data_IF_999787960262
#
_entry.id   IF_999787960262
#
_cell.length_a   1.000
_cell.length_b   1.000
_cell.length_c   1.000
_cell.angle_alpha   90.00
_cell.angle_beta   90.00
_cell.angle_gamma   90.00
#
_symmetry.space_group_name_H-M   'P 1'
#
loop_
_entity.id
_entity.type
_entity.pdbx_description
1 polymer ?
#
# COMPACT_ATOMS: atom_id res chain seq x y z
N UNK A 1 26.94 -13.01 0.20
CA UNK A 1 26.26 -11.93 -0.97
C UNK A 1 24.93 -12.59 -0.97
N UNK A 2 24.08 -11.34 -0.54
CA UNK A 2 22.06 -11.89 -0.73
C UNK A 2 21.93 -10.89 -1.89
N UNK A 3 21.62 -11.39 -2.75
CA UNK A 3 21.00 -11.01 -4.23
C UNK A 3 19.47 -10.27 -3.37
N UNK A 4 19.76 -8.98 -3.59
CA UNK A 4 18.51 -8.47 -3.03
C UNK A 4 17.57 -8.54 -4.42
N UNK A 5 16.16 -9.01 -4.35
CA UNK A 5 15.18 -9.65 -5.23
C UNK A 5 14.96 -8.69 -5.97
N UNK A 6 14.83 -8.04 -6.99
CA UNK A 6 14.52 -7.53 -7.70
C UNK A 6 13.00 -6.88 -7.53
N UNK A 7 12.27 -7.52 -7.10
CA UNK A 7 11.17 -7.49 -7.02
C UNK A 7 10.73 -6.96 -4.88
N UNK A 8 11.47 -7.22 -4.23
CA UNK A 8 11.67 -6.77 -3.07
C UNK A 8 12.22 -4.99 -3.16
N UNK A 9 13.22 -4.88 -3.73
CA UNK A 9 13.47 -3.44 -4.50
C UNK A 9 12.14 -2.75 -4.90
N UNK A 10 11.66 -2.74 -6.05
CA UNK A 10 10.48 -2.66 -6.68
C UNK A 10 9.39 -2.13 -5.46
N UNK A 11 9.47 -3.46 -4.45
CA UNK A 11 7.65 -3.38 -3.83
C UNK A 11 8.40 -2.29 -2.55
N UNK A 12 9.43 -1.91 -2.68
CA UNK A 12 10.10 -1.31 -1.12
C UNK A 12 9.73 0.20 -1.84
N UNK A 13 9.83 0.79 -2.82
CA UNK A 13 10.20 1.81 -3.42
C UNK A 13 8.30 2.36 -3.57
N UNK A 14 7.58 1.12 -4.42
CA UNK A 14 6.23 1.90 -3.93
C UNK A 14 5.38 1.86 -3.07
N UNK A 15 5.92 0.76 -1.78
CA UNK A 15 5.64 1.24 -0.76
C UNK A 15 6.21 2.64 -0.01
N UNK A 16 7.17 3.16 -0.38
CA UNK A 16 8.03 4.54 -0.31
C UNK A 16 7.07 5.92 -0.52
N UNK A 17 6.70 5.65 -1.98
CA UNK A 17 6.10 6.54 -2.69
C UNK A 17 4.73 6.59 -2.14
N UNK A 18 3.91 5.42 -1.97
CA UNK A 18 2.83 5.52 -0.74
C UNK A 18 2.48 5.96 -0.24
N UNK A 19 3.26 5.60 1.03
CA UNK A 19 3.22 6.38 2.66
C UNK A 19 3.34 7.46 1.93
N UNK A 20 4.54 8.12 1.59
CA UNK A 20 4.81 9.77 1.12
C UNK A 20 3.44 10.41 0.38
N UNK A 21 2.54 9.66 -0.27
CA UNK A 21 1.71 10.42 -1.07
C UNK A 21 0.09 10.51 -0.20
N UNK A 22 -0.08 9.54 0.70
CA UNK A 22 -0.71 9.25 1.59
C UNK A 22 -0.44 10.41 2.86
N UNK A 23 0.61 10.48 3.37
CA UNK A 23 0.95 11.24 3.88
C UNK A 23 0.55 13.15 3.50
N UNK A 24 0.58 13.25 1.89
CA UNK A 24 0.52 14.64 1.72
C UNK A 24 -1.08 14.98 1.77
N UNK A 25 -1.79 13.54 1.29
CA UNK A 25 -3.02 13.90 1.07
C UNK A 25 -3.77 14.11 1.98
N UNK A 26 -3.51 13.04 3.13
CA UNK A 26 -4.42 13.08 4.71
C UNK A 26 -3.82 15.07 5.54
N UNK A 27 -2.78 15.26 4.78
CA UNK A 27 -1.85 16.37 5.46
C UNK A 27 -2.92 17.81 4.45
N UNK A 28 -3.30 17.57 3.30
CA UNK A 28 -3.89 18.62 2.28
C UNK A 28 -5.34 18.19 3.10
N UNK A 29 -6.18 17.71 3.24
CA UNK A 29 -7.64 17.68 3.88
C UNK A 29 -7.67 18.17 5.25
N UNK A 30 -6.61 17.67 6.14
CA UNK A 30 -6.70 18.90 7.52
C UNK A 30 -6.09 20.25 7.31
N UNK A 31 -5.46 20.41 6.31
CA UNK A 31 -5.22 21.96 6.41
C UNK A 31 -6.43 22.72 5.85
N UNK A 32 -7.13 21.64 4.74
CA UNK A 32 -8.46 22.32 3.91
C UNK A 32 -9.45 22.77 5.39
N UNK A 33 -9.63 21.26 6.02
CA UNK A 33 -10.69 21.80 7.28
C UNK A 33 -10.49 22.87 7.98
N UNK A 34 -9.22 23.22 8.43
CA UNK A 34 -8.38 24.30 9.19
C UNK A 34 -8.99 25.49 8.60
N UNK A 35 -8.29 25.88 7.23
CA UNK A 35 -8.38 26.72 6.36
C UNK A 35 -10.21 27.29 6.28
N UNK A 36 -10.76 26.12 5.88
CA UNK A 36 -12.21 26.71 6.23
C UNK A 36 -12.51 26.86 7.41
N UNK A 37 -12.91 26.72 8.34
CA UNK A 37 -12.69 27.19 9.94
C UNK A 37 -12.12 28.86 10.18
N UNK A 38 -11.08 29.08 9.70
CA UNK A 38 -10.33 30.45 9.60
C UNK A 38 -11.15 31.67 8.25
N UNK A 39 -11.66 30.94 7.20
CA UNK A 39 -12.82 31.55 6.49
C UNK A 39 -14.34 31.74 7.39
N UNK A 40 -14.57 30.83 7.42
CA UNK A 40 -15.74 31.27 9.18
C UNK A 40 -15.70 31.96 9.99
N UNK A 41 -14.29 31.67 10.44
CA UNK A 41 -13.77 33.18 11.62
C UNK A 41 -13.67 34.21 11.02
N UNK A 42 -13.11 34.56 10.28
CA UNK A 42 -12.95 35.96 9.40
C UNK A 42 -14.69 36.76 9.17
N UNK A 43 -15.65 35.77 8.40
CA UNK A 43 -16.52 36.15 8.02
C UNK A 43 -17.27 36.45 9.67
N UNK A 44 -17.08 36.01 10.56
CA UNK A 44 -18.00 36.16 11.78
C UNK A 44 -17.18 37.04 12.45
N UNK A 45 -16.31 37.08 12.08
CA UNK A 45 -15.45 38.08 13.06
C UNK A 45 -15.99 39.73 13.64
N UNK A 46 -16.43 40.52 12.75
CA UNK A 46 -17.16 41.08 13.38
C UNK A 46 -18.63 41.21 14.62
N UNK A 47 -18.89 40.01 14.62
CA UNK A 47 -19.84 39.58 15.64
C UNK A 47 -19.53 38.61 16.34
N UNK A 48 -17.90 38.15 16.87
CA UNK A 48 -17.62 37.94 17.55
C UNK A 48 -16.45 37.84 18.88
N UNK A 49 -16.76 38.01 19.75
CA UNK A 49 -15.25 38.25 20.95
C UNK A 49 -14.31 37.90 20.25
N UNK A 50 -13.06 38.80 20.59
CA UNK A 50 -12.07 37.91 20.47
C UNK A 50 -11.82 36.84 21.06
N UNK A 51 -12.14 36.57 22.51
CA UNK A 51 -11.85 35.20 22.91
C UNK A 51 -12.22 34.25 22.32
N UNK A 52 -13.45 34.65 21.86
CA UNK A 52 -14.43 33.56 21.20
C UNK A 52 -13.78 33.11 19.53
N UNK A 53 -13.51 33.94 18.92
CA UNK A 53 -12.67 33.85 18.06
C UNK A 53 -11.00 33.02 17.76
N UNK A 54 -10.19 33.06 19.52
CA UNK A 54 -8.76 31.99 19.77
C UNK A 54 -9.50 30.93 20.13
N UNK A 55 -10.71 30.54 20.54
CA UNK A 55 -11.06 29.25 21.14
C UNK A 55 -11.60 28.23 19.86
N UNK A 56 -12.41 29.44 18.71
CA UNK A 56 -12.70 28.39 17.83
C UNK A 56 -11.43 28.51 16.54
N UNK A 57 -10.66 28.94 16.90
CA UNK A 57 -9.38 28.75 15.86
C UNK A 57 -8.04 27.47 16.96
N UNK A 58 -8.23 27.34 18.24
CA UNK A 58 -7.64 26.02 18.86
C UNK A 58 -8.56 24.43 18.24
N UNK A 59 -10.09 25.10 18.52
CA UNK A 59 -10.57 23.84 18.03
C UNK A 59 -10.73 23.34 16.77
N UNK A 60 -10.28 24.72 15.88
CA UNK A 60 -10.00 24.22 14.39
C UNK A 60 -9.34 23.57 14.03
N UNK A 61 -8.14 23.96 14.86
CA UNK A 61 -6.79 23.48 14.48
C UNK A 61 -6.75 21.77 14.61
N UNK A 62 -7.36 21.59 16.15
CA UNK A 62 -7.17 20.02 16.66
C UNK A 62 -8.38 19.50 15.86
N UNK A 63 -9.22 19.86 14.90
CA UNK A 63 -10.32 19.28 14.28
C UNK A 63 -9.73 19.19 12.81
N UNK A 64 -8.97 20.13 12.43
CA UNK A 64 -8.07 19.45 11.12
C UNK A 64 -6.85 18.58 11.09
N UNK A 65 -6.54 18.41 12.42
CA UNK A 65 -5.75 17.93 12.62
C UNK A 65 -6.25 16.09 13.01
N UNK A 66 -7.39 16.40 13.64
CA UNK A 66 -7.87 14.98 14.03
C UNK A 66 -8.76 14.40 12.62
N UNK A 67 -9.07 15.18 11.79
CA UNK A 67 -9.62 14.80 10.50
C UNK A 67 -8.71 14.39 9.30
N UNK A 68 -7.27 15.09 9.74
CA UNK A 68 -6.24 14.52 8.72
C UNK A 68 -5.97 12.90 9.35
N UNK A 69 -5.28 12.88 10.59
CA UNK A 69 -5.36 11.23 10.92
C UNK A 69 -6.14 11.00 10.89
N UNK A 70 -7.73 11.10 11.17
CA UNK A 70 -8.60 10.24 10.41
C UNK A 70 -8.71 9.33 9.07
N UNK A 71 -8.34 10.88 7.89
CA UNK A 71 -7.82 10.56 6.62
C UNK A 71 -7.42 9.08 6.57
N UNK A 72 -5.93 9.51 7.03
CA UNK A 72 -4.76 8.77 7.20
C UNK A 72 -4.82 7.88 7.56
N UNK A 73 -5.60 7.45 8.62
CA UNK A 73 -6.10 6.07 9.06
C UNK A 73 -7.09 4.76 8.19
N UNK A 74 -8.27 5.70 7.81
CA UNK A 74 -9.22 5.36 6.73
C UNK A 74 -9.23 5.47 5.76
N UNK A 75 -7.99 5.71 4.62
CA UNK A 75 -7.29 5.37 3.48
C UNK A 75 -7.18 4.33 3.35
N UNK A 76 -7.69 2.81 3.30
CA UNK A 76 -7.36 1.46 3.48
C UNK A 76 -6.40 1.81 1.82
N UNK A 77 -5.48 0.87 1.78
CA UNK A 77 -4.26 0.51 1.04
C UNK A 77 -4.90 0.63 -0.37
N UNK A 78 -5.40 1.62 -1.31
CA UNK A 78 -5.47 1.72 -2.45
C UNK A 78 -4.80 0.40 -3.06
N UNK A 79 -5.96 -0.93 -3.80
CA UNK A 79 -5.30 -1.66 -4.12
C UNK A 79 -4.40 -1.71 -5.68
N UNK A 80 -3.51 -2.44 -5.38
CA UNK A 80 -1.99 -2.68 -5.96
C UNK A 80 -3.26 -2.65 -7.43
N UNK A 81 -3.31 -1.62 -7.98
CA UNK A 81 -3.76 -1.32 -9.90
C UNK A 81 -2.94 -1.94 -10.80
N UNK A 82 -1.74 -1.94 -10.10
CA UNK A 82 -0.01 -2.67 -10.68
C UNK A 82 -0.82 -4.25 -11.10
N UNK A 83 -1.31 -4.44 -12.00
CA UNK A 83 -1.41 -6.01 -11.83
C UNK A 83 0.29 -6.26 -12.22
N UNK A 84 0.79 -7.64 -12.02
CA UNK A 84 1.84 -7.72 -12.52
C UNK A 84 1.89 -9.61 -12.88
N UNK A 85 2.56 -9.73 -13.84
CA UNK A 85 3.15 -11.38 -14.33
C UNK A 85 4.72 -11.47 -13.08
N UNK A 86 4.96 -12.54 -12.77
CA UNK A 86 6.00 -12.89 -12.08
C UNK A 86 6.02 -14.04 -12.91
N UNK A 87 7.48 -13.90 -13.96
CA UNK A 87 7.67 -15.30 -14.47
C UNK A 87 9.03 -15.78 -13.52
N UNK A 88 8.59 -16.72 -13.01
CA UNK A 88 9.59 -17.61 -12.27
C UNK A 88 10.15 -19.01 -12.88
N UNK A 89 11.40 -19.36 -12.61
CA UNK A 89 11.55 -21.04 -12.71
C UNK A 89 11.97 -21.98 -11.77
N UNK A 90 11.53 -23.14 -11.51
CA UNK A 90 11.87 -24.01 -10.06
C UNK A 90 13.21 -24.41 -10.13
N UNK A 91 13.88 -24.12 -9.71
CA UNK A 91 15.36 -24.73 -8.85
C UNK A 91 15.49 -26.48 -8.22
N UNK A 92 14.80 -26.60 -7.40
CA UNK A 92 14.59 -27.57 -6.53
C UNK A 92 13.16 -28.29 -6.18
N UNK A 93 13.09 -29.94 -5.90
CA UNK A 93 11.85 -30.31 -5.88
C UNK A 93 11.24 -29.68 -4.53
N UNK A 94 10.03 -29.87 -4.66
CA UNK A 94 8.76 -29.44 -3.61
C UNK A 94 9.06 -30.35 -2.64
N UNK A 95 9.51 -30.64 -2.03
CA UNK A 95 9.54 -31.13 -0.53
C UNK A 95 8.88 -30.89 0.36
N UNK A 96 7.95 -31.08 0.56
CA UNK A 96 7.13 -30.53 1.95
C UNK A 96 6.61 -28.61 1.84
N UNK A 97 5.91 -28.62 0.81
CA UNK A 97 5.28 -27.44 0.84
C UNK A 97 3.59 -27.29 1.07
N UNK A 98 3.28 -26.75 1.83
CA UNK A 98 1.76 -26.46 1.95
C UNK A 98 1.10 -25.67 1.90
N UNK A 99 -0.55 -25.50 1.81
CA UNK A 99 -1.04 -24.62 1.19
C UNK A 99 -0.43 -23.50 0.28
N UNK A 100 -0.73 -22.17 0.46
CA UNK A 100 -0.33 -21.02 -0.89
C UNK A 100 0.94 -21.34 -1.31
N UNK A 101 1.81 -22.37 -0.42
CA UNK A 101 3.44 -22.38 -0.76
C UNK A 101 3.01 -23.73 -2.14
N UNK A 102 2.51 -24.29 -2.18
CA UNK A 102 2.29 -25.59 -2.93
C UNK A 102 1.20 -25.03 -4.20
N UNK A 103 0.50 -24.54 -3.67
CA UNK A 103 -0.24 -23.73 -5.07
C UNK A 103 0.71 -22.74 -6.13
N UNK A 104 1.44 -21.60 -5.21
CA UNK A 104 2.40 -20.93 -6.17
C UNK A 104 3.48 -21.67 -7.24
N UNK A 105 3.91 -23.01 -6.23
CA UNK A 105 4.92 -23.93 -6.77
C UNK A 105 4.36 -24.69 -8.05
N UNK A 106 3.22 -25.30 -7.67
CA UNK A 106 2.74 -25.64 -8.49
C UNK A 106 1.62 -25.04 -10.03
N UNK A 107 1.83 -23.51 -9.82
CA UNK A 107 1.31 -23.15 -10.72
C UNK A 107 2.49 -22.37 -11.73
N UNK A 108 3.58 -22.42 -11.06
CA UNK A 108 5.07 -21.73 -11.60
C UNK A 108 5.54 -22.70 -13.01
N UNK A 109 5.49 -24.29 -11.66
CA UNK A 109 5.74 -25.14 -12.84
C UNK A 109 5.12 -25.71 -13.76
N UNK A 110 3.79 -25.09 -13.90
CA UNK A 110 2.88 -25.22 -15.24
C UNK A 110 2.59 -24.29 -16.01
N UNK A 111 3.11 -23.03 -15.81
CA UNK A 111 2.90 -22.21 -16.53
C UNK A 111 3.89 -21.35 -16.84
N UNK A 112 5.31 -21.37 -15.83
CA UNK A 112 6.44 -20.39 -15.70
C UNK A 112 5.81 -19.09 -15.36
N UNK A 113 5.14 -18.88 -15.61
CA UNK A 113 4.39 -17.31 -15.16
C UNK A 113 3.24 -17.29 -14.00
N UNK A 114 3.27 -16.20 -13.64
CA UNK A 114 1.95 -16.24 -12.22
C UNK A 114 1.59 -14.72 -12.69
N UNK A 115 0.29 -14.66 -12.60
CA UNK A 115 -0.54 -13.52 -13.35
C UNK A 115 -0.79 -13.36 -11.45
N UNK A 116 -0.69 -12.54 -10.90
CA UNK A 116 -0.71 -12.14 -9.70
C UNK A 116 -2.01 -12.23 -9.36
N UNK A 117 -3.20 -11.16 -9.80
CA UNK A 117 -4.44 -10.70 -9.93
C UNK A 117 -5.36 -11.53 -10.31
N UNK A 118 -5.00 -12.47 -11.23
CA UNK A 118 -5.34 -13.69 -11.56
C UNK A 118 -5.51 -14.95 -10.04
N UNK A 119 -4.32 -14.86 -9.77
CA UNK A 119 -3.90 -16.02 -8.83
C UNK A 119 -4.60 -15.71 -7.31
N UNK A 120 -4.59 -14.26 -6.88
CA UNK A 120 -5.05 -13.93 -6.17
C UNK A 120 -6.86 -13.83 -5.90
N UNK A 121 -7.04 -14.05 -6.92
CA UNK A 121 -9.12 -13.86 -7.34
C UNK A 121 -8.88 -15.48 -7.58
N UNK A 122 -8.51 -16.22 -7.98
CA UNK A 122 -8.53 -17.47 -7.80
C UNK A 122 -8.60 -18.27 -6.05
N UNK A 123 -7.77 -17.76 -5.41
CA UNK A 123 -7.37 -18.38 -4.27
C UNK A 123 -7.91 -17.64 -3.06
N UNK A 124 -8.55 -16.54 -3.18
CA UNK A 124 -8.91 -15.53 -2.05
C UNK A 124 -7.95 -14.74 -1.30
N UNK A 125 -6.65 -14.78 -1.80
CA UNK A 125 -5.30 -14.47 -1.04
C UNK A 125 -4.87 -12.98 -1.44
N UNK A 126 -4.46 -12.27 -0.58
CA UNK A 126 -4.32 -10.85 -1.01
C UNK A 126 -3.19 -11.15 -0.88
N UNK A 127 -2.82 -9.83 -2.86
CA UNK A 127 -1.83 -9.71 -3.37
C UNK A 127 -0.22 -9.25 -2.95
N UNK A 128 -0.58 -8.76 -1.63
CA UNK A 128 0.79 -8.51 -0.51
C UNK A 128 1.37 -10.32 0.30
N UNK A 129 0.33 -10.75 0.45
CA UNK A 129 0.70 -11.84 0.70
C UNK A 129 1.50 -13.50 -0.12
N UNK A 130 0.58 -12.87 -1.29
CA UNK A 130 1.40 -14.05 -2.46
C UNK A 130 2.60 -13.63 -2.66
N UNK A 131 2.92 -11.73 -2.95
CA UNK A 131 4.16 -11.10 -3.28
C UNK A 131 4.94 -11.82 -2.46
N UNK A 132 4.96 -11.63 -0.59
CA UNK A 132 5.80 -12.08 0.23
C UNK A 132 6.29 -13.67 0.23
N UNK A 133 5.17 -14.61 -0.12
CA UNK A 133 5.21 -15.69 -0.01
C UNK A 133 6.91 -16.44 -1.52
N UNK A 134 6.42 -15.40 -2.60
CA UNK A 134 7.24 -15.81 -3.25
C UNK A 134 8.98 -15.30 -3.07
N UNK A 135 8.87 -14.15 -2.47
CA UNK A 135 9.68 -13.72 -2.12
C UNK A 135 10.34 -14.53 -0.92
N UNK A 136 9.62 -15.74 0.02
CA UNK A 136 10.29 -16.60 1.13
C UNK A 136 10.83 -17.62 -0.11
N UNK A 137 9.79 -18.30 -1.25
CA UNK A 137 10.12 -19.32 -1.81
C UNK A 137 11.29 -18.90 -2.28
N UNK A 138 11.80 -17.77 -2.98
CA UNK A 138 13.06 -17.33 -3.90
C UNK A 138 14.36 -17.63 -2.80
N UNK A 139 14.04 -16.89 -1.85
CA UNK A 139 15.17 -16.83 -0.43
C UNK A 139 15.71 -18.40 -0.12
N UNK A 140 14.50 -18.90 -0.14
CA UNK A 140 14.47 -20.56 0.28
C UNK A 140 15.18 -21.34 -0.95
N UNK A 141 15.49 -20.75 -2.08
CA UNK A 141 16.21 -21.32 -3.67
C UNK A 141 15.56 -22.44 -3.64
N UNK A 142 14.02 -22.22 -3.70
CA UNK A 142 13.06 -23.06 -4.47
C UNK A 142 12.69 -22.67 -5.76
N UNK A 143 12.31 -21.48 -5.77
CA UNK A 143 12.00 -20.47 -6.74
C UNK A 143 13.30 -19.88 -8.04
N UNK A 144 13.65 -19.42 -8.54
CA UNK A 144 14.27 -18.19 -9.61
C UNK A 144 13.23 -17.58 -10.25
N UNK A 145 13.21 -16.55 -9.83
CA UNK A 145 12.23 -15.18 -10.30
C UNK A 145 13.10 -14.24 -11.34
N UNK A 146 12.87 -14.33 -12.68
CA UNK A 146 13.75 -14.24 -13.74
C UNK A 146 13.33 -12.54 -14.01
N UNK A 147 11.92 -12.52 -13.97
CA UNK A 147 11.26 -11.40 -15.22
C UNK A 147 10.28 -11.27 -13.94
N UNK A 148 9.78 -9.70 -14.14
CA UNK A 148 8.45 -8.98 -13.65
C UNK A 148 8.07 -7.50 -14.20
N UNK A 149 6.82 -8.67 -15.26
CA UNK A 149 6.09 -8.11 -16.29
C UNK A 149 4.58 -7.07 -15.82
N UNK A 150 4.98 -5.59 -16.20
CA UNK A 150 3.95 -4.92 -15.87
C UNK A 150 2.62 -5.28 -16.83
N UNK A 151 1.83 -5.34 -16.17
CA UNK A 151 0.22 -5.48 -16.99
C UNK A 151 -0.03 -3.91 -17.20
N UNK A 152 -0.35 -3.69 -18.11
CA UNK A 152 -1.04 -2.38 -18.54
C UNK A 152 -2.64 -2.24 -18.15
#
# INVERSE_FOLDING_TARGET
MTETSIISLQLEDIIKKRKKTRAISSLAIGVAVYLFIIVMVMLMSAFLPLLTITYVLIIGALAGAATGIAFYLVESYPELKSDFEVEAQLLNGSKSLSGVDAALVNEIARRGVINIKEFSQRTGIDKFTIIARLNMLERAGIIKIKNVIPLE
#
